data_IF_955097236187
#
_entry.id   IF_955097236187
#
_cell.length_a   1.000
_cell.length_b   1.000
_cell.length_c   1.000
_cell.angle_alpha   90.00
_cell.angle_beta   90.00
_cell.angle_gamma   90.00
#
_symmetry.space_group_name_H-M   'P 1'
#
loop_
_entity.id
_entity.type
_entity.pdbx_description
1 polymer ?
#
# COMPACT_ATOMS: atom_id res chain seq x y z
N UNK A 1 11.90 9.44 3.45
CA UNK A 1 11.72 8.76 4.53
C UNK A 1 12.89 7.50 5.11
N UNK A 2 13.24 7.42 6.00
CA UNK A 2 13.87 6.17 6.50
C UNK A 2 13.10 4.64 6.53
N UNK A 3 12.30 4.37 6.79
CA UNK A 3 11.57 3.75 7.09
C UNK A 3 10.98 3.15 5.57
N UNK A 4 10.43 3.78 4.29
CA UNK A 4 10.39 3.53 3.32
C UNK A 4 11.32 3.67 1.62
N UNK A 5 12.28 4.38 2.49
CA UNK A 5 13.34 4.71 1.31
C UNK A 5 13.03 5.59 0.12
N UNK A 6 11.78 6.28 0.43
CA UNK A 6 10.89 7.26 -0.79
C UNK A 6 11.47 8.99 -0.04
N UNK A 7 11.23 9.91 -1.06
CA UNK A 7 10.94 11.06 -0.78
C UNK A 7 10.20 11.36 0.18
N UNK A 8 10.42 12.28 1.24
CA UNK A 8 9.04 12.52 2.19
C UNK A 8 7.89 13.32 1.87
N UNK A 9 7.12 13.22 1.58
CA UNK A 9 5.94 13.51 1.16
C UNK A 9 4.99 14.08 2.43
N UNK A 10 4.81 13.47 3.41
CA UNK A 10 3.90 14.20 4.46
C UNK A 10 4.98 14.03 5.77
N UNK A 11 5.31 15.07 6.12
CA UNK A 11 6.93 15.02 7.28
C UNK A 11 5.95 14.60 8.81
N UNK A 12 6.51 14.03 9.23
CA UNK A 12 6.16 13.36 10.50
C UNK A 12 7.49 13.84 11.43
N UNK A 13 6.93 14.53 13.02
CA UNK A 13 7.80 14.90 13.70
C UNK A 13 7.99 13.43 15.11
N UNK A 14 8.77 13.26 15.42
CA UNK A 14 8.52 12.00 16.78
C UNK A 14 9.07 12.58 18.21
N UNK A 15 7.78 12.96 18.63
CA UNK A 15 7.80 13.22 20.12
C UNK A 15 8.31 12.36 21.01
N UNK A 16 9.64 12.24 21.70
CA UNK A 16 10.04 13.61 22.16
C UNK A 16 11.49 13.48 21.70
N UNK A 17 11.95 12.95 20.73
CA UNK A 17 12.97 13.09 20.26
C UNK A 17 13.34 13.65 19.10
N UNK A 18 12.19 14.34 18.51
CA UNK A 18 12.47 15.23 17.60
C UNK A 18 12.79 14.55 16.42
N UNK A 19 13.05 13.97 15.84
CA UNK A 19 13.63 13.04 14.27
C UNK A 19 12.03 13.40 13.55
N UNK A 20 12.77 13.89 12.26
CA UNK A 20 11.79 14.10 11.18
C UNK A 20 11.84 13.40 9.67
N UNK A 21 12.82 12.08 10.03
CA UNK A 21 12.90 11.65 8.74
C UNK A 21 12.11 10.61 8.19
N UNK A 22 11.00 10.51 8.21
CA UNK A 22 9.88 9.65 8.11
C UNK A 22 8.68 10.50 7.76
N UNK A 23 8.18 9.89 6.50
CA UNK A 23 6.80 9.68 6.35
C UNK A 23 5.65 9.39 7.81
N UNK A 24 4.72 10.32 7.98
CA UNK A 24 3.32 10.43 8.05
C UNK A 24 2.96 8.74 8.72
N UNK A 25 2.43 7.92 7.54
CA UNK A 25 1.81 6.86 7.54
C UNK A 25 2.91 5.88 7.96
N UNK A 26 4.37 5.82 7.50
CA UNK A 26 5.31 5.53 7.97
C UNK A 26 5.63 5.14 9.31
N UNK A 27 5.69 6.25 10.22
CA UNK A 27 5.74 6.41 11.19
C UNK A 27 4.71 5.67 12.14
N UNK A 28 3.59 6.43 11.60
CA UNK A 28 2.44 5.60 12.47
C UNK A 28 2.35 3.86 12.06
N UNK A 29 2.92 3.34 11.34
CA UNK A 29 2.75 1.89 10.51
C UNK A 29 3.69 1.06 11.67
N UNK A 30 4.95 1.95 12.05
CA UNK A 30 6.17 1.26 12.55
C UNK A 30 5.78 1.47 14.29
N UNK A 31 4.87 2.70 14.65
CA UNK A 31 4.53 2.62 15.98
C UNK A 31 3.32 1.65 16.57
N UNK A 32 2.95 1.10 15.30
CA UNK A 32 1.61 0.30 16.38
C UNK A 32 2.47 -1.89 16.60
N UNK A 33 3.20 -1.63 16.21
CA UNK A 33 4.75 -2.61 16.28
C UNK A 33 5.71 -2.07 17.43
N UNK A 34 6.14 -1.34 17.51
CA UNK A 34 6.66 -0.36 18.41
C UNK A 34 7.18 0.92 18.66
N UNK A 35 6.46 0.73 19.86
CA UNK A 35 6.46 2.35 20.51
C UNK A 35 7.68 2.94 20.54
N UNK A 36 8.83 3.05 20.13
CA UNK A 36 9.97 3.62 19.68
C UNK A 36 10.22 4.14 18.65
N UNK A 37 11.32 5.34 18.21
CA UNK A 37 11.83 5.48 17.54
C UNK A 37 13.12 4.75 16.65
N UNK A 38 12.78 4.52 15.14
CA UNK A 38 13.51 3.89 14.13
C UNK A 38 14.99 4.19 14.10
N UNK A 39 15.51 5.81 14.37
CA UNK A 39 16.84 6.27 14.60
C UNK A 39 17.22 6.48 15.33
N UNK A 40 16.57 6.59 16.90
CA UNK A 40 17.34 6.55 18.03
C UNK A 40 16.82 5.51 19.47
N UNK A 41 15.65 5.13 18.94
CA UNK A 41 15.14 4.07 19.95
C UNK A 41 13.95 4.91 21.13
N UNK A 42 14.12 5.76 21.03
CA UNK A 42 13.65 6.94 22.29
C UNK A 42 12.12 6.43 22.55
N UNK A 43 11.28 6.33 23.34
CA UNK A 43 9.79 6.08 23.34
C UNK A 43 9.30 7.45 23.03
N UNK A 44 8.26 6.80 22.52
CA UNK A 44 7.55 7.98 21.27
C UNK A 44 6.07 8.33 21.71
N UNK A 45 5.55 9.30 22.38
CA UNK A 45 4.48 9.24 22.93
C UNK A 45 3.50 9.92 21.59
N UNK A 46 4.10 10.90 20.45
CA UNK A 46 3.11 11.82 19.92
C UNK A 46 3.74 11.96 18.71
N UNK A 47 3.65 12.21 17.74
CA UNK A 47 3.76 12.21 16.39
C UNK A 47 2.87 13.21 15.58
N UNK A 48 3.76 14.38 15.31
CA UNK A 48 3.18 15.72 14.75
C UNK A 48 3.24 15.61 13.57
N UNK A 49 2.39 16.10 12.44
CA UNK A 49 2.17 15.77 10.72
C UNK A 49 1.44 17.21 10.38
N UNK A 50 1.36 17.06 9.51
CA UNK A 50 0.35 18.13 8.31
C UNK A 50 0.68 19.69 9.01
N UNK A 51 1.99 19.88 9.18
CA UNK A 51 2.43 21.24 9.57
C UNK A 51 2.03 22.29 8.36
N UNK A 52 1.24 23.03 8.63
CA UNK A 52 0.66 24.46 7.75
C UNK A 52 1.25 25.82 8.09
N UNK A 53 1.51 25.40 9.91
CA UNK A 53 2.01 27.05 10.37
C UNK A 53 2.99 26.25 11.47
N UNK A 54 3.77 27.36 12.37
CA UNK A 54 4.62 26.90 13.40
C UNK A 54 3.43 26.60 14.82
N UNK A 55 2.05 26.94 14.41
CA UNK A 55 0.76 26.51 15.73
C UNK A 55 0.31 25.91 14.81
N UNK A 56 0.16 25.54 13.44
CA UNK A 56 -0.83 24.62 13.26
C UNK A 56 -0.79 23.63 12.47
N UNK A 57 -0.49 22.14 12.93
CA UNK A 57 -0.48 21.02 12.97
C UNK A 57 -1.46 20.00 13.62
N UNK A 58 -1.28 18.84 13.20
CA UNK A 58 -1.97 17.78 13.63
C UNK A 58 -1.17 16.33 14.23
N UNK A 59 -1.68 16.31 15.69
CA UNK A 59 -0.98 15.23 16.35
C UNK A 59 -1.88 14.05 16.60
N UNK A 60 -1.05 12.65 16.47
CA UNK A 60 -1.23 11.25 16.50
C UNK A 60 -0.54 11.06 18.02
N UNK A 61 -1.53 10.68 19.12
CA UNK A 61 -1.26 10.25 20.21
C UNK A 61 -1.23 8.46 20.19
N UNK A 62 0.39 8.20 20.33
CA UNK A 62 0.12 6.50 20.11
C UNK A 62 -0.05 5.73 21.40
N UNK A 63 -0.71 4.63 21.32
CA UNK A 63 -1.69 4.25 22.34
C UNK A 63 -0.12 3.54 23.36
N UNK A 64 -0.98 3.66 24.49
CA UNK A 64 0.22 2.77 25.36
C UNK A 64 0.09 1.28 24.74
N UNK A 65 1.21 0.38 25.15
CA UNK A 65 1.24 -1.10 24.82
C UNK A 65 0.22 -1.67 25.81
N UNK A 66 -0.57 -2.22 25.22
CA UNK A 66 -1.16 -3.14 26.22
C UNK A 66 -0.74 -4.25 27.59
N UNK A 67 -0.11 -3.08 28.45
CA UNK A 67 0.78 -4.17 29.36
C UNK A 67 -0.51 -5.11 30.19
N UNK A 68 0.52 -6.18 29.83
CA UNK A 68 -0.06 -7.31 31.03
C UNK A 68 -0.77 -6.89 32.29
N UNK A 69 -1.49 -7.48 32.90
CA UNK A 69 -1.54 -6.92 34.25
C UNK A 69 -1.27 -8.44 34.80
N UNK A 70 0.07 -8.17 35.11
CA UNK A 70 0.88 -9.06 36.35
C UNK A 70 0.37 -8.25 37.48
N UNK A 71 -0.67 -8.90 38.02
CA UNK A 71 -0.94 -9.30 39.64
C UNK A 71 0.33 -9.08 40.37
N UNK A 72 0.80 -8.39 40.91
CA UNK A 72 1.04 -8.59 42.21
C UNK A 72 1.00 -7.37 43.42
N UNK A 73 -0.05 -7.07 44.52
CA UNK A 73 0.06 -6.99 45.72
C UNK A 73 1.19 -5.92 46.01
N UNK A 74 0.16 -4.70 46.49
CA UNK A 74 0.35 -3.60 47.32
C UNK A 74 -1.14 -4.10 48.38
N UNK A 75 -0.64 -4.30 49.78
CA UNK A 75 -1.46 -4.77 50.38
C UNK A 75 -1.94 -3.20 51.35
N UNK A 76 -3.36 -3.74 51.66
CA UNK A 76 -4.15 -3.05 52.68
C UNK A 76 -4.74 -1.21 52.59
N UNK A 77 -6.15 -1.37 52.75
CA UNK A 77 -6.96 -1.08 53.50
C UNK A 77 -8.18 -1.42 53.27
N UNK A 78 -9.50 -2.07 53.13
CA UNK A 78 -10.78 -2.15 54.14
C UNK A 78 -11.68 -0.80 53.57
N UNK A 79 -12.74 -1.36 52.78
CA UNK A 79 -14.31 -0.44 52.43
C UNK A 79 -15.23 -1.99 52.06
N UNK A 80 -15.71 -2.58 52.96
CA UNK A 80 -16.68 -3.18 53.21
C UNK A 80 -18.17 -3.13 52.25
N UNK A 81 -18.39 -3.61 50.96
CA UNK A 81 -19.32 -3.14 50.35
C UNK A 81 -20.07 -4.42 49.27
N UNK A 82 -20.95 -5.89 49.96
CA UNK A 82 -21.69 -6.61 49.39
C UNK A 82 -22.47 -5.70 48.14
N UNK A 83 -22.32 -6.24 47.04
CA UNK A 83 -22.50 -8.28 46.10
C UNK A 83 -24.25 -7.84 46.04
N UNK A 84 -24.11 -8.08 44.64
CA UNK A 84 -25.23 -8.68 44.08
C UNK A 84 -26.28 -8.21 42.59
N UNK A 85 -26.41 -8.31 41.63
CA UNK A 85 -26.42 -9.16 40.75
C UNK A 85 -26.96 -8.81 39.45
N UNK A 86 -26.31 -8.98 38.13
CA UNK A 86 -26.39 -9.65 37.32
C UNK A 86 -28.08 -8.87 36.16
N UNK A 87 -27.59 -8.53 34.90
CA UNK A 87 -28.25 -8.53 33.62
C UNK A 87 -28.44 -7.23 33.16
N UNK A 88 -28.13 -7.28 32.04
CA UNK A 88 -29.07 -6.44 30.84
C UNK A 88 -28.97 -5.00 30.88
N UNK A 89 -28.50 -4.58 30.06
CA UNK A 89 -29.13 -4.19 28.69
C UNK A 89 -28.07 -3.43 27.52
N UNK A 90 -27.75 -4.57 27.02
CA UNK A 90 -26.72 -3.77 25.66
C UNK A 90 -27.60 -2.91 24.79
N UNK A 91 -27.43 -1.31 25.39
CA UNK A 91 -27.69 -0.61 24.49
C UNK A 91 -27.24 0.27 23.44
N UNK A 92 -26.93 -0.75 22.43
CA UNK A 92 -26.31 -0.12 21.09
C UNK A 92 -26.50 1.32 21.24
N UNK A 93 -25.47 1.72 21.23
CA UNK A 93 -25.08 2.75 20.67
C UNK A 93 -24.46 2.25 19.19
N UNK A 94 -24.99 2.41 18.35
CA UNK A 94 -25.42 3.31 17.72
C UNK A 94 -24.50 4.63 17.67
N UNK A 95 -23.47 4.42 17.71
CA UNK A 95 -22.81 4.99 17.53
C UNK A 95 -22.88 5.63 15.57
N UNK A 96 -23.09 6.89 15.36
CA UNK A 96 -23.10 6.53 14.08
C UNK A 96 -22.27 6.75 13.47
N UNK A 97 -21.63 5.62 12.78
CA UNK A 97 -20.10 5.35 12.13
C UNK A 97 -20.37 6.89 11.38
N UNK A 98 -19.37 7.63 11.90
CA UNK A 98 -18.31 8.92 11.17
C UNK A 98 -17.76 7.53 10.52
N UNK A 99 -17.91 7.73 8.91
CA UNK A 99 -17.20 6.82 8.23
C UNK A 99 -16.25 7.84 8.09
N UNK A 100 -15.05 8.19 8.61
CA UNK A 100 -13.76 7.99 8.00
C UNK A 100 -13.68 7.63 6.88
N UNK A 101 -14.43 8.57 5.90
CA UNK A 101 -14.14 8.17 4.15
C UNK A 101 -12.88 8.34 3.90
N UNK A 102 -11.79 7.46 4.38
CA UNK A 102 -10.86 6.92 3.35
C UNK A 102 -10.92 7.26 2.38
N UNK A 103 -11.13 8.42 1.89
CA UNK A 103 -11.87 8.78 0.13
C UNK A 103 -10.43 7.81 -0.97
N UNK A 104 -10.68 6.65 -0.74
CA UNK A 104 -9.73 5.58 -1.69
C UNK A 104 -9.73 6.35 -2.87
N UNK A 105 -8.60 6.21 -3.32
CA UNK A 105 -7.79 7.03 -4.31
C UNK A 105 -8.95 6.72 -6.23
N UNK A 106 -9.68 7.13 -6.08
CA UNK A 106 -10.33 7.18 -7.43
C UNK A 106 -9.98 6.16 -8.53
N UNK A 107 -8.54 6.31 -8.83
CA UNK A 107 -7.72 5.20 -10.01
C UNK A 107 -8.16 4.31 -9.02
N UNK A 108 -7.50 3.81 -8.35
CA UNK A 108 -7.53 2.38 -7.22
C UNK A 108 -9.34 1.94 -7.01
N UNK A 109 -9.90 2.44 -6.85
CA UNK A 109 -11.46 2.48 -6.91
C UNK A 109 -12.14 1.46 -8.48
N UNK A 110 -11.31 2.14 -9.65
CA UNK A 110 -11.67 2.21 -11.19
C UNK A 110 -10.66 0.72 -10.97
N UNK A 111 -9.27 0.43 -10.33
CA UNK A 111 -8.58 -0.57 -11.03
C UNK A 111 -9.41 -1.62 -10.06
N UNK A 112 -9.72 -2.14 -8.82
CA UNK A 112 -10.58 -2.58 -8.00
C UNK A 112 -11.41 -3.40 -8.90
N UNK A 113 -12.88 -2.66 -10.02
CA UNK A 113 -13.84 -3.43 -10.92
C UNK A 113 -13.29 -3.50 -11.94
N UNK A 114 -11.83 -3.53 -12.92
CA UNK A 114 -11.37 -4.12 -13.78
C UNK A 114 -10.94 -4.95 -13.37
N UNK A 115 -10.24 -5.46 -12.49
CA UNK A 115 -10.03 -6.93 -11.56
C UNK A 115 -10.75 -7.51 -11.35
N UNK A 116 -11.94 -7.12 -11.01
CA UNK A 116 -13.59 -7.73 -10.62
C UNK A 116 -14.18 -8.33 -11.32
N UNK A 117 -14.33 -7.66 -12.65
CA UNK A 117 -15.08 -8.26 -13.71
C UNK A 117 -14.05 -8.91 -14.42
N UNK A 118 -12.81 -8.96 -14.54
CA UNK A 118 -12.00 -9.19 -15.70
C UNK A 118 -11.90 -8.54 -17.02
N UNK A 119 -11.86 -6.95 -17.13
CA UNK A 119 -12.31 -6.62 -17.74
C UNK A 119 -10.74 -6.22 -19.00
N UNK A 120 -10.62 -6.45 -19.84
CA UNK A 120 -9.77 -6.62 -20.18
C UNK A 120 -9.08 -5.44 -21.35
N UNK A 121 -8.38 -4.42 -20.74
CA UNK A 121 -7.97 -3.33 -22.21
C UNK A 121 -8.36 -3.58 -23.63
N UNK A 122 -8.96 -2.98 -24.68
CA UNK A 122 -8.71 -3.10 -25.88
C UNK A 122 -7.30 -2.85 -26.17
N UNK A 123 -7.01 -4.04 -26.76
CA UNK A 123 -5.78 -3.79 -27.60
C UNK A 123 -5.78 -2.11 -29.14
N UNK A 124 -4.56 -1.66 -28.66
CA UNK A 124 -4.16 -0.68 -29.13
C UNK A 124 -2.65 -0.96 -30.79
N UNK A 125 -3.47 -1.02 -31.51
CA UNK A 125 -2.21 -1.67 -32.15
C UNK A 125 -1.00 -0.38 -32.36
N UNK A 126 0.42 -0.87 -32.98
CA UNK A 126 1.06 0.30 -33.01
C UNK A 126 1.34 0.54 -34.29
N UNK A 127 0.99 2.20 -34.03
CA UNK A 127 1.44 2.99 -35.24
C UNK A 127 1.31 4.16 -35.13
N UNK A 128 2.38 4.99 -36.20
CA UNK A 128 3.03 6.63 -35.90
C UNK A 128 1.91 7.74 -35.50
N UNK A 129 0.57 7.36 -35.58
CA UNK A 129 -0.71 7.89 -35.24
C UNK A 129 -1.34 7.78 -33.90
N UNK A 130 -1.22 6.66 -33.22
CA UNK A 130 -1.54 6.19 -31.89
C UNK A 130 -0.46 6.30 -30.94
N UNK A 131 0.96 6.18 -31.58
CA UNK A 131 2.05 6.63 -30.25
C UNK A 131 2.86 5.05 -30.00
N UNK A 132 1.82 4.06 -29.68
CA UNK A 132 1.95 2.97 -29.58
C UNK A 132 3.17 1.90 -29.82
N UNK A 133 4.35 1.87 -29.26
CA UNK A 133 5.42 0.83 -29.67
C UNK A 133 5.71 -0.37 -29.06
N UNK A 134 5.87 -1.61 -29.80
CA UNK A 134 6.17 -2.86 -29.31
C UNK A 134 7.50 -2.59 -28.97
N UNK A 135 7.54 -3.37 -27.69
CA UNK A 135 9.14 -3.86 -26.97
C UNK A 135 9.50 -5.17 -26.81
N UNK A 136 10.73 -5.62 -26.97
CA UNK A 136 11.06 -6.98 -26.73
C UNK A 136 11.61 -6.96 -25.10
N UNK A 137 12.00 -8.00 -24.93
CA UNK A 137 12.63 -7.85 -23.14
C UNK A 137 14.33 -7.56 -22.84
N UNK A 138 14.74 -7.24 -24.43
CA UNK A 138 16.36 -7.07 -24.40
C UNK A 138 16.13 -5.11 -24.46
N UNK A 139 15.06 -5.27 -24.95
CA UNK A 139 14.78 -3.00 -25.24
C UNK A 139 14.28 -2.95 -24.13
N UNK A 140 13.61 -3.82 -23.03
CA UNK A 140 12.95 -3.10 -21.86
C UNK A 140 14.13 -3.40 -20.74
N UNK A 141 15.33 -4.38 -20.87
CA UNK A 141 16.23 -4.55 -20.28
C UNK A 141 17.23 -3.41 -20.07
N UNK A 142 17.58 -2.56 -21.64
CA UNK A 142 18.44 -1.74 -21.86
C UNK A 142 17.52 -0.65 -21.42
N UNK A 143 16.01 -0.17 -21.37
CA UNK A 143 15.69 1.10 -21.20
C UNK A 143 15.30 1.30 -19.33
N UNK A 144 15.71 1.88 -18.88
CA UNK A 144 15.80 2.39 -17.31
C UNK A 144 14.56 3.30 -17.01
N UNK A 145 13.70 3.72 -18.16
CA UNK A 145 12.71 4.42 -18.39
C UNK A 145 11.46 3.45 -18.13
N UNK A 146 11.68 2.41 -19.27
CA UNK A 146 10.61 1.50 -19.14
C UNK A 146 10.55 0.63 -17.77
N UNK A 147 11.39 0.30 -17.06
CA UNK A 147 11.66 -0.35 -15.99
C UNK A 147 11.19 0.61 -14.66
N UNK A 148 11.35 2.09 -15.11
CA UNK A 148 10.58 2.75 -13.94
C UNK A 148 9.09 2.82 -13.97
N UNK A 149 8.59 3.27 -14.99
CA UNK A 149 7.12 3.02 -15.59
C UNK A 149 6.36 1.80 -15.29
N UNK A 150 7.01 0.62 -15.58
CA UNK A 150 6.55 -0.88 -15.26
C UNK A 150 6.50 -0.35 -13.42
N UNK A 151 7.25 -0.24 -12.77
CA UNK A 151 7.62 -0.02 -11.58
C UNK A 151 6.13 0.65 -10.99
N UNK A 152 6.11 1.86 -11.29
CA UNK A 152 5.19 2.78 -11.26
C UNK A 152 3.83 2.16 -11.69
N UNK A 153 3.26 1.47 -12.46
CA UNK A 153 2.23 0.65 -12.54
C UNK A 153 1.89 -0.39 -11.60
N UNK A 154 3.12 -0.95 -11.25
CA UNK A 154 2.82 -2.35 -10.70
C UNK A 154 2.52 -2.32 -8.95
N UNK A 155 3.35 -0.77 -8.52
CA UNK A 155 2.94 -0.43 -7.28
C UNK A 155 1.72 0.25 -7.00
N UNK A 156 0.61 0.40 -7.76
CA UNK A 156 -0.55 0.93 -8.14
C UNK A 156 -1.25 -0.32 -8.09
N UNK A 157 -1.22 -1.49 -9.13
CA UNK A 157 -2.14 -2.12 -9.39
C UNK A 157 -1.99 -3.46 -8.28
N UNK A 158 -0.86 -3.66 -7.73
CA UNK A 158 -0.29 -4.47 -6.50
C UNK A 158 -1.40 -3.98 -4.81
N UNK A 159 -1.89 -2.46 -5.02
CA UNK A 159 -2.56 -2.40 -3.88
C UNK A 159 -3.79 -2.58 -4.31
N UNK A 160 -4.59 -2.97 -5.19
CA UNK A 160 -5.71 -3.88 -5.16
C UNK A 160 -5.88 -5.36 -4.70
N UNK A 161 -4.87 -5.89 -4.78
CA UNK A 161 -4.34 -7.39 -4.03
C UNK A 161 -4.28 -7.44 -2.40
N UNK A 162 -5.02 -6.93 -1.79
CA UNK A 162 -4.77 -6.57 -0.60
C UNK A 162 -4.66 -7.57 0.35
N UNK A 163 -4.80 -9.02 0.22
CA UNK A 163 -4.59 -10.02 0.76
C UNK A 163 -2.34 -9.86 0.55
N UNK A 164 -1.61 -9.63 -0.34
CA UNK A 164 -0.26 -9.24 -0.25
C UNK A 164 -0.19 -8.40 0.52
N UNK A 165 -1.00 -7.63 1.60
CA UNK A 165 -0.37 -7.13 2.32
C UNK A 165 -0.72 -7.24 4.34
N UNK A 166 -1.19 -8.91 4.18
CA UNK A 166 -1.43 -9.51 5.10
C UNK A 166 -0.44 -10.35 5.66
N UNK A 167 0.77 -10.39 4.70
CA UNK A 167 1.89 -11.17 5.78
C UNK A 167 2.86 -10.39 6.08
N UNK A 168 3.19 -10.63 7.23
CA UNK A 168 3.32 -10.09 8.17
C UNK A 168 5.40 -9.91 7.79
N UNK A 169 5.50 -10.10 6.66
CA UNK A 169 6.77 -10.47 6.44
C UNK A 169 7.20 -8.87 5.18
N UNK A 170 7.59 -7.95 5.83
CA UNK A 170 7.46 -6.86 4.99
C UNK A 170 7.91 -6.64 3.67
N UNK A 171 7.82 -7.58 2.82
CA UNK A 171 8.30 -7.66 1.35
C UNK A 171 7.56 -8.50 0.20
N UNK A 172 6.44 -8.91 0.37
CA UNK A 172 5.47 -9.64 -0.55
C UNK A 172 5.38 -8.52 -2.09
N UNK A 173 5.02 -7.15 -1.36
CA UNK A 173 4.52 -6.32 -2.88
C UNK A 173 5.70 -5.58 -3.28
N UNK A 174 7.08 -5.32 -2.28
CA UNK A 174 8.03 -4.88 -3.12
C UNK A 174 9.10 -5.32 -3.95
N UNK A 175 8.95 -6.84 -3.07
CA UNK A 175 9.51 -8.42 -3.87
C UNK A 175 8.93 -8.76 -4.87
N UNK A 176 7.89 -8.71 -5.58
CA UNK A 176 6.90 -9.06 -6.42
C UNK A 176 7.13 -8.15 -7.46
N UNK A 177 7.25 -6.22 -7.28
CA UNK A 177 7.74 -5.82 -7.86
C UNK A 177 8.87 -6.02 -9.13
N UNK A 178 9.89 -6.14 -7.99
CA UNK A 178 11.30 -6.60 -8.28
C UNK A 178 11.34 -7.91 -9.40
N UNK A 179 10.59 -8.80 -8.62
CA UNK A 179 10.31 -10.11 -9.51
C UNK A 179 9.93 -10.00 -10.76
N UNK A 180 8.59 -9.09 -11.10
CA UNK A 180 8.18 -9.03 -12.14
C UNK A 180 8.89 -8.53 -13.16
N UNK A 181 9.80 -7.33 -12.94
CA UNK A 181 10.61 -6.56 -13.42
C UNK A 181 11.91 -7.61 -13.95
N UNK A 182 12.23 -8.37 -12.80
CA UNK A 182 12.89 -9.51 -13.42
C UNK A 182 12.40 -10.18 -14.41
N UNK A 183 11.34 -10.84 -14.15
CA UNK A 183 10.66 -11.93 -15.66
C UNK A 183 10.65 -11.28 -16.60
N UNK A 184 10.16 -9.14 -16.81
CA UNK A 184 10.18 -8.63 -18.13
C UNK A 184 11.75 -8.51 -18.43
N UNK A 185 12.60 -8.63 -17.99
CA UNK A 185 13.99 -8.86 -18.18
C UNK A 185 14.28 -10.27 -19.25
N UNK A 186 13.50 -11.24 -19.17
CA UNK A 186 13.96 -12.32 -19.74
C UNK A 186 12.84 -13.01 -20.05
N UNK A 187 11.89 -12.68 -20.35
CA UNK A 187 10.00 -13.15 -20.72
C UNK A 187 9.86 -12.18 -21.53
N UNK A 188 8.76 -12.24 -21.99
CA UNK A 188 7.57 -11.79 -22.89
C UNK A 188 6.11 -11.78 -22.20
N UNK A 189 5.39 -10.61 -21.77
CA UNK A 189 4.28 -10.57 -21.16
C UNK A 189 3.59 -11.77 -21.86
N UNK A 190 2.71 -11.82 -23.03
CA UNK A 190 2.30 -12.30 -23.95
C UNK A 190 3.05 -13.54 -24.79
N UNK A 191 4.40 -14.53 -24.13
CA UNK A 191 5.45 -15.26 -24.76
C UNK A 191 4.24 -16.83 -24.66
N UNK A 192 4.32 -17.22 -25.82
CA UNK A 192 3.47 -18.81 -25.92
C UNK A 192 3.90 -19.72 -25.50
N UNK A 193 4.93 -19.53 -24.94
CA UNK A 193 5.39 -20.25 -23.38
C UNK A 193 5.11 -20.50 -21.80
N UNK A 194 3.95 -19.03 -21.98
CA UNK A 194 3.38 -18.58 -21.25
C UNK A 194 3.69 -19.05 -19.49
N UNK A 195 5.14 -18.58 -19.42
CA UNK A 195 6.33 -18.64 -18.06
C UNK A 195 6.19 -17.15 -17.30
N UNK A 196 5.47 -16.32 -18.03
CA UNK A 196 5.29 -14.83 -17.15
C UNK A 196 4.10 -15.31 -16.44
N UNK A 197 3.33 -16.04 -17.13
CA UNK A 197 1.48 -16.02 -16.35
C UNK A 197 1.78 -16.86 -15.41
N UNK A 198 2.44 -18.35 -15.26
CA UNK A 198 2.36 -19.20 -14.43
C UNK A 198 3.51 -18.85 -13.12
N UNK A 199 4.69 -18.56 -13.41
CA UNK A 199 5.49 -17.89 -12.13
C UNK A 199 4.60 -16.53 -11.64
N UNK A 200 3.51 -15.83 -11.78
CA UNK A 200 2.86 -15.34 -11.51
C UNK A 200 1.56 -15.58 -11.04
N UNK A 201 0.88 -16.32 -11.69
CA UNK A 201 -0.34 -17.36 -10.84
C UNK A 201 0.13 -17.33 -9.24
N UNK A 202 0.97 -17.91 -8.83
CA UNK A 202 1.21 -18.15 -7.78
C UNK A 202 1.01 -17.42 -6.62
N UNK A 203 1.46 -15.84 -6.82
CA UNK A 203 1.63 -14.94 -6.30
C UNK A 203 -0.11 -14.23 -6.19
N UNK A 204 -0.72 -13.96 -7.31
CA UNK A 204 -1.56 -12.96 -7.64
C UNK A 204 -2.85 -14.11 -8.30
N UNK A 205 -2.66 -15.09 -8.47
CA UNK A 205 -3.98 -15.90 -9.04
C UNK A 205 -3.95 -16.19 -10.82
N UNK A 206 -4.00 -16.95 -11.44
CA UNK A 206 -4.45 -17.11 -12.88
C UNK A 206 -4.60 -16.45 -13.35
N UNK A 207 -5.85 -16.09 -13.58
CA UNK A 207 -7.17 -14.86 -14.44
C UNK A 207 -6.25 -13.31 -13.85
N UNK A 208 -6.06 -13.05 -12.73
CA UNK A 208 -5.55 -11.87 -11.72
C UNK A 208 -4.20 -11.80 -13.11
N UNK A 209 -2.97 -12.87 -12.85
CA UNK A 209 -1.77 -12.67 -13.46
C UNK A 209 -1.53 -12.03 -15.15
N UNK A 210 -3.09 -12.79 -15.45
CA UNK A 210 -3.43 -12.74 -16.98
C UNK A 210 -3.30 -11.47 -17.43
N UNK A 211 -4.10 -10.83 -16.27
CA UNK A 211 -5.17 -9.20 -16.43
C UNK A 211 -3.95 -8.21 -16.31
N UNK A 212 -3.14 -8.95 -15.09
CA UNK A 212 -1.90 -7.43 -14.56
C UNK A 212 -0.95 -7.65 -15.89
N UNK A 213 -0.88 -8.83 -16.48
CA UNK A 213 0.08 -8.71 -17.65
C UNK A 213 -0.35 -8.09 -18.76
N UNK A 214 -1.39 -8.19 -19.82
CA UNK A 214 -2.03 -7.94 -20.58
C UNK A 214 -1.97 -5.88 -20.05
N UNK A 215 -2.44 -5.80 -18.85
CA UNK A 215 -2.60 -4.38 -18.85
C UNK A 215 -1.30 -3.52 -18.55
N UNK A 216 -0.26 -4.43 -18.10
CA UNK A 216 0.87 -3.82 -18.04
C UNK A 216 1.69 -3.42 -19.25
N UNK A 217 1.66 -4.66 -20.33
CA UNK A 217 2.02 -4.31 -21.46
C UNK A 217 1.11 -3.29 -22.48
N UNK A 218 0.07 -3.12 -22.13
CA UNK A 218 -0.86 -2.13 -22.70
C UNK A 218 -0.34 -0.49 -22.33
N UNK A 219 0.09 -0.50 -21.30
CA UNK A 219 0.72 0.60 -20.38
C UNK A 219 1.93 0.80 -20.88
N UNK A 220 3.07 0.36 -20.83
CA UNK A 220 4.52 -0.09 -21.00
C UNK A 220 4.26 0.46 -22.88
N UNK A 221 3.59 -0.31 -23.54
CA UNK A 221 3.40 -0.22 -25.19
C UNK A 221 2.83 1.35 -25.22
N UNK A 222 2.04 2.35 -24.49
CA UNK A 222 1.43 3.62 -24.82
C UNK A 222 2.52 4.80 -24.36
N UNK A 223 2.41 5.80 -25.08
CA UNK A 223 3.14 7.14 -25.41
C UNK A 223 2.73 7.74 -24.15
N UNK A 224 2.19 7.03 -22.76
CA UNK A 224 2.01 8.21 -21.68
C UNK A 224 2.59 8.04 -20.96
N UNK A 225 3.39 8.89 -20.18
CA UNK A 225 4.36 9.13 -19.16
C UNK A 225 4.05 8.93 -17.65
N UNK A 226 2.63 9.75 -17.78
CA UNK A 226 1.84 9.08 -16.02
C UNK A 226 0.85 8.27 -16.70
N UNK A 227 0.57 7.65 -15.57
CA UNK A 227 -0.70 6.95 -15.32
C UNK A 227 -1.83 6.85 -15.14
N UNK A 228 -2.46 8.60 -14.86
CA UNK A 228 -3.93 9.30 -14.52
C UNK A 228 -3.78 9.81 -16.09
N UNK A 229 -2.97 9.72 -17.25
CA UNK A 229 -2.85 10.05 -18.54
C UNK A 229 -3.75 8.86 -18.99
N UNK A 230 -3.19 7.70 -18.87
CA UNK A 230 -3.46 6.37 -20.09
C UNK A 230 -4.96 5.64 -19.08
N UNK A 231 -4.98 5.96 -17.60
CA UNK A 231 -6.31 5.97 -17.00
C UNK A 231 -7.65 6.51 -17.76
N UNK A 232 -7.42 7.56 -18.47
CA UNK A 232 -8.45 7.97 -18.77
C UNK A 232 -8.86 7.99 -20.51
N UNK A 233 -7.45 7.06 -21.31
CA UNK A 233 -7.64 7.02 -22.29
C UNK A 233 -8.32 5.35 -22.52
N UNK A 234 -7.34 4.70 -21.59
CA UNK A 234 -7.44 3.22 -21.39
C UNK A 234 -9.11 2.76 -22.12
N UNK A 235 -9.50 2.20 -22.81
CA UNK A 235 -10.96 1.42 -23.09
C UNK A 235 -11.08 -0.15 -22.36
N UNK A 236 -11.99 -0.49 -22.12
CA UNK A 236 -12.15 -2.23 -21.45
C UNK A 236 -13.92 -2.61 -22.42
N UNK A 237 -13.54 -3.89 -22.42
CA UNK A 237 -14.20 -4.40 -23.18
C UNK A 237 -15.38 -5.10 -22.29
#
# INVERSE_FOLDING_TARGET
>A
CTICLQPIAERAVAVPCNHLAFDFLCLVSWLQERATCPLCKASITEVQYDWRSPNDFKTYHVPPPPSAETGDTVSRSRGHGSQRSTLAFVRRRSGAGSSLHWEEDPALRRRRHVYHDHAFSLHVGANPVSGYCDFTPIIFSASPEMQSRARAFLRRELRVFRFLDAVPSGGSRGFLIEFIIAVLKVSEPKGADGRAEDLLSESVGRDNARLLLHELEAWLRSPYARLENWDQMVQYA
#
